data_IF_253575424257
#
_entry.id   IF_253575424257
#
_cell.length_a   1.000
_cell.length_b   1.000
_cell.length_c   1.000
_cell.angle_alpha   90.00
_cell.angle_beta   90.00
_cell.angle_gamma   90.00
#
_symmetry.space_group_name_H-M   'P 1'
#
loop_
_entity.id
_entity.type
_entity.pdbx_description
1 polymer ?
#
# COMPACT_ATOMS: atom_id res chain seq x y z
N UNK A 1 -57.53 -49.20 48.01
CA UNK A 1 -57.32 -48.97 46.71
C UNK A 1 -56.58 -47.35 47.05
N UNK A 2 -55.62 -46.94 47.05
CA UNK A 2 -54.67 -46.91 48.14
C UNK A 2 -54.54 -45.32 47.81
N UNK A 3 -54.45 -44.48 49.21
CA UNK A 3 -53.68 -43.29 49.08
C UNK A 3 -52.55 -42.51 48.82
N UNK A 4 -51.68 -43.85 48.72
CA UNK A 4 -50.07 -43.52 48.55
C UNK A 4 -50.12 -42.88 46.68
N UNK A 5 -51.03 -43.04 46.06
CA UNK A 5 -50.63 -42.96 44.39
C UNK A 5 -51.12 -41.43 43.97
N UNK A 6 -51.94 -40.37 45.37
CA UNK A 6 -52.18 -39.20 44.68
C UNK A 6 -50.74 -38.68 44.73
N UNK A 7 -49.72 -38.92 45.63
CA UNK A 7 -48.60 -37.93 46.09
C UNK A 7 -47.05 -38.10 44.62
N UNK A 8 -48.11 -38.87 43.55
CA UNK A 8 -47.45 -39.03 42.71
C UNK A 8 -47.42 -37.58 41.68
N UNK A 9 -47.29 -36.52 42.22
CA UNK A 9 -47.58 -35.04 42.02
C UNK A 9 -46.04 -34.69 41.19
N UNK A 10 -46.07 -34.39 40.17
CA UNK A 10 -45.05 -33.29 39.36
C UNK A 10 -43.99 -33.23 40.35
N UNK A 11 -43.18 -34.25 40.41
CA UNK A 11 -41.70 -33.87 40.61
C UNK A 11 -41.27 -33.44 39.31
N UNK A 12 -41.83 -32.15 39.03
CA UNK A 12 -40.91 -31.69 37.27
C UNK A 12 -39.91 -32.17 37.31
N UNK A 13 -39.32 -31.94 35.99
CA UNK A 13 -37.85 -32.01 35.97
C UNK A 13 -37.12 -30.58 36.25
N UNK A 14 -37.78 -29.47 36.48
CA UNK A 14 -37.38 -28.35 36.72
C UNK A 14 -36.10 -28.13 37.89
N UNK A 15 -35.77 -29.02 38.77
CA UNK A 15 -34.84 -29.08 39.99
C UNK A 15 -33.52 -30.05 39.69
N UNK A 16 -33.24 -30.66 38.30
CA UNK A 16 -31.93 -30.94 37.93
C UNK A 16 -31.36 -30.51 37.23
N UNK A 17 -31.89 -29.04 36.68
CA UNK A 17 -31.02 -28.48 35.77
C UNK A 17 -30.02 -27.71 36.81
N UNK A 18 -29.94 -27.28 37.72
CA UNK A 18 -28.94 -26.45 38.68
C UNK A 18 -27.61 -26.66 39.34
N UNK A 19 -27.79 -28.03 38.91
CA UNK A 19 -25.87 -28.69 39.61
C UNK A 19 -25.46 -28.96 38.26
N UNK A 20 -25.00 -27.86 37.27
CA UNK A 20 -23.96 -28.51 36.11
C UNK A 20 -23.12 -27.37 37.03
N UNK A 21 -21.90 -28.52 37.31
CA UNK A 21 -20.74 -27.60 37.59
C UNK A 21 -20.10 -26.70 37.49
N UNK A 22 -20.09 -25.61 38.08
CA UNK A 22 -19.36 -24.66 37.18
C UNK A 22 -17.84 -24.35 37.02
N UNK A 23 -16.98 -25.44 37.14
CA UNK A 23 -15.59 -25.80 36.28
C UNK A 23 -16.48 -26.68 34.71
N UNK A 24 -17.13 -27.48 34.70
CA UNK A 24 -17.15 -28.14 32.96
C UNK A 24 -17.78 -26.26 32.26
N UNK A 25 -18.35 -25.62 32.25
CA UNK A 25 -18.90 -24.36 31.68
C UNK A 25 -17.75 -23.65 31.22
N UNK A 26 -16.67 -23.68 32.48
CA UNK A 26 -15.20 -22.91 32.11
C UNK A 26 -14.58 -23.51 31.04
N UNK A 27 -14.23 -24.49 31.01
CA UNK A 27 -13.43 -25.07 30.27
C UNK A 27 -14.19 -25.38 28.98
N UNK A 28 -15.25 -25.47 28.89
CA UNK A 28 -16.01 -25.68 27.16
C UNK A 28 -15.90 -24.40 26.83
N UNK A 29 -16.27 -23.07 27.49
CA UNK A 29 -15.90 -21.91 27.21
C UNK A 29 -14.66 -21.38 26.73
N UNK A 30 -13.46 -21.90 27.27
CA UNK A 30 -11.86 -22.14 27.06
C UNK A 30 -11.49 -22.26 25.69
N UNK A 31 -11.89 -23.77 25.41
CA UNK A 31 -12.21 -24.43 24.19
C UNK A 31 -12.49 -24.13 23.42
N UNK A 32 -13.45 -23.23 23.61
CA UNK A 32 -14.40 -22.74 22.11
C UNK A 32 -14.02 -21.51 21.70
N UNK A 33 -12.93 -20.37 22.70
CA UNK A 33 -12.48 -19.42 22.32
C UNK A 33 -11.31 -19.70 21.52
N UNK A 34 -10.13 -21.31 22.10
CA UNK A 34 -8.86 -21.83 21.26
C UNK A 34 -9.50 -21.95 20.04
N UNK A 35 -10.51 -22.10 19.53
CA UNK A 35 -10.93 -23.38 18.39
C UNK A 35 -11.52 -21.89 17.72
N UNK A 36 -11.96 -20.39 18.02
CA UNK A 36 -12.36 -19.82 17.27
C UNK A 36 -11.00 -19.00 17.13
N UNK A 37 -10.24 -18.42 17.48
CA UNK A 37 -8.58 -18.25 17.75
C UNK A 37 -8.11 -18.94 16.72
N UNK A 38 -8.18 -20.37 16.39
CA UNK A 38 -7.68 -20.91 15.75
C UNK A 38 -8.13 -20.81 14.26
N UNK A 39 -9.46 -20.70 13.84
CA UNK A 39 -10.12 -20.36 12.99
C UNK A 39 -10.01 -19.37 12.64
N UNK A 40 -9.93 -18.11 13.29
CA UNK A 40 -9.77 -16.48 12.63
C UNK A 40 -8.17 -16.67 11.81
N UNK A 41 -6.97 -17.53 13.13
CA UNK A 41 -5.63 -17.34 12.14
C UNK A 41 -5.84 -18.40 10.99
N UNK A 42 -6.29 -19.19 10.80
CA UNK A 42 -6.36 -19.84 9.31
C UNK A 42 -7.15 -19.46 8.22
N UNK A 43 -8.02 -18.29 8.84
CA UNK A 43 -8.65 -17.47 7.54
C UNK A 43 -8.09 -16.39 7.03
N UNK A 44 -7.38 -15.69 8.33
CA UNK A 44 -6.59 -14.99 7.99
C UNK A 44 -5.33 -15.14 6.88
N UNK A 45 -4.77 -16.21 7.00
CA UNK A 45 -3.73 -17.26 6.39
C UNK A 45 -4.23 -17.53 4.47
N UNK A 46 -5.56 -17.97 4.72
CA UNK A 46 -6.15 -18.48 3.42
C UNK A 46 -6.63 -16.76 2.72
N UNK A 47 -6.90 -15.94 3.68
CA UNK A 47 -7.13 -14.72 2.91
C UNK A 47 -5.49 -14.25 2.07
N UNK A 48 -4.68 -14.09 2.83
CA UNK A 48 -3.27 -13.54 2.49
C UNK A 48 -3.41 -14.65 1.24
N UNK A 49 -2.72 -15.92 1.13
CA UNK A 49 -2.54 -16.57 -0.17
C UNK A 49 -3.53 -16.42 -1.30
N UNK A 50 -4.67 -16.42 -0.79
CA UNK A 50 -5.63 -16.40 -2.21
C UNK A 50 -5.40 -14.62 -2.60
N UNK A 51 -5.01 -14.22 -2.52
CA UNK A 51 -4.71 -12.49 -3.18
C UNK A 51 -3.59 -12.69 -3.32
N UNK A 52 -2.31 -13.10 -2.92
CA UNK A 52 -1.36 -13.57 -3.69
C UNK A 52 -1.00 -14.54 -5.09
N UNK A 53 -1.76 -15.68 -4.60
CA UNK A 53 -2.32 -16.36 -5.79
C UNK A 53 -2.90 -15.61 -6.97
N UNK A 54 -3.78 -14.67 -6.57
CA UNK A 54 -4.25 -13.80 -7.68
C UNK A 54 -3.96 -12.58 -8.21
N UNK A 55 -2.67 -12.46 -7.32
CA UNK A 55 -1.89 -11.39 -7.95
C UNK A 55 -0.81 -11.44 -9.19
N UNK A 56 -0.25 -12.96 -8.62
CA UNK A 56 0.65 -13.36 -9.53
C UNK A 56 0.72 -14.22 -10.79
N UNK A 57 -1.40 -14.43 -10.88
CA UNK A 57 -1.87 -14.89 -11.34
C UNK A 57 -2.28 -13.80 -12.40
N UNK A 58 -2.65 -12.97 -12.10
CA UNK A 58 -2.90 -11.48 -13.28
C UNK A 58 -1.30 -10.85 -13.38
N UNK A 59 -0.50 -10.86 -12.76
CA UNK A 59 0.92 -10.25 -13.11
C UNK A 59 1.56 -11.06 -14.29
N UNK A 60 1.18 -12.92 -14.52
CA UNK A 60 1.74 -13.69 -15.32
C UNK A 60 0.71 -13.30 -16.24
N UNK A 61 -0.14 -13.62 -16.18
CA UNK A 61 -1.25 -13.19 -17.34
C UNK A 61 -1.24 -11.79 -18.06
N UNK A 62 -0.98 -10.98 -17.13
CA UNK A 62 -0.86 -9.26 -18.11
C UNK A 62 0.60 -9.62 -18.70
N UNK A 63 1.82 -10.47 -18.04
CA UNK A 63 3.26 -10.27 -18.54
C UNK A 63 2.83 -11.28 -20.21
N UNK A 64 1.82 -12.47 -20.04
CA UNK A 64 1.86 -13.25 -21.52
C UNK A 64 1.02 -12.52 -22.38
N UNK A 65 -0.15 -11.30 -22.26
CA UNK A 65 -0.79 -10.35 -22.77
C UNK A 65 0.13 -9.80 -23.74
N UNK A 66 1.08 -8.85 -22.79
CA UNK A 66 2.02 -8.47 -23.35
C UNK A 66 3.22 -8.76 -24.33
N UNK A 67 3.93 -9.93 -24.29
CA UNK A 67 4.62 -10.84 -24.50
C UNK A 67 3.80 -10.96 -26.62
N UNK A 68 2.37 -10.66 -26.04
CA UNK A 68 1.61 -11.13 -27.86
C UNK A 68 1.48 -10.18 -28.64
N UNK A 69 2.36 -8.57 -28.02
CA UNK A 69 2.42 -7.70 -29.08
C UNK A 69 3.70 -7.97 -29.71
N UNK A 70 3.09 -7.89 -30.93
CA UNK A 70 4.34 -7.84 -31.49
C UNK A 70 4.75 -6.71 -32.20
N UNK A 71 5.99 -5.92 -32.02
CA UNK A 71 6.77 -5.03 -31.86
C UNK A 71 7.42 -4.13 -33.72
N UNK A 72 7.03 -5.16 -33.72
CA UNK A 72 7.49 -5.29 -35.64
C UNK A 72 6.33 -5.22 -36.71
N UNK A 73 4.76 -4.69 -36.51
CA UNK A 73 3.87 -4.39 -36.88
C UNK A 73 3.69 -2.79 -36.65
N UNK A 74 3.33 -2.33 -37.51
CA UNK A 74 2.91 -0.64 -37.22
C UNK A 74 1.37 -1.12 -37.53
N UNK A 75 0.59 -0.04 -36.93
CA UNK A 75 -1.05 0.21 -36.69
C UNK A 75 -2.18 -0.73 -35.87
N UNK A 76 -3.00 -0.93 -36.30
CA UNK A 76 -4.41 -1.93 -35.59
C UNK A 76 -3.70 -3.59 -36.03
N UNK A 77 -2.80 -3.43 -36.77
CA UNK A 77 -2.32 -5.24 -36.94
C UNK A 77 -1.17 -5.77 -35.80
N UNK A 78 -0.68 -4.42 -35.28
CA UNK A 78 -0.05 -4.74 -33.77
C UNK A 78 -0.38 -4.92 -32.52
N UNK A 79 -1.93 -4.64 -32.46
CA UNK A 79 -3.28 -4.87 -31.27
C UNK A 79 -3.38 -6.45 -31.46
N UNK A 80 -4.12 -6.79 -33.18
CA UNK A 80 -4.69 -8.32 -32.41
C UNK A 80 -4.06 -9.24 -31.79
N UNK A 81 -2.74 -9.36 -32.04
CA UNK A 81 -2.15 -10.21 -30.89
C UNK A 81 -2.20 -10.10 -29.05
N UNK A 82 -2.56 -9.09 -29.01
CA UNK A 82 -3.25 -9.07 -27.27
C UNK A 82 -5.05 -8.96 -27.50
N UNK A 83 -5.59 -8.82 -28.36
CA UNK A 83 -6.67 -8.94 -28.61
C UNK A 83 -7.69 -10.43 -28.63
N UNK A 84 -6.49 -11.03 -29.19
CA UNK A 84 -6.84 -12.97 -29.63
C UNK A 84 -6.49 -13.56 -28.29
N UNK A 85 -5.46 -12.94 -27.37
CA UNK A 85 -5.46 -13.50 -26.03
C UNK A 85 -5.91 -13.00 -25.42
N UNK A 86 -6.68 -11.99 -25.34
CA UNK A 86 -7.64 -11.33 -24.67
C UNK A 86 -8.78 -12.21 -25.08
N UNK A 87 -9.31 -12.48 -26.11
CA UNK A 87 -10.54 -13.73 -26.57
C UNK A 87 -10.02 -15.21 -25.79
N UNK A 88 -8.97 -15.83 -25.96
CA UNK A 88 -8.72 -16.61 -25.14
C UNK A 88 -8.50 -16.92 -24.01
N UNK A 89 -8.48 -15.91 -23.52
CA UNK A 89 -8.48 -15.59 -21.54
C UNK A 89 -10.53 -15.47 -21.45
N UNK A 90 -10.57 -14.86 -21.74
CA UNK A 90 -12.26 -14.52 -22.19
C UNK A 90 -13.28 -15.60 -22.28
N UNK A 91 -12.57 -16.87 -23.24
CA UNK A 91 -13.42 -18.16 -23.52
C UNK A 91 -13.04 -18.97 -22.15
N UNK A 92 -12.19 -19.31 -21.82
CA UNK A 92 -11.67 -19.63 -20.90
C UNK A 92 -12.47 -19.52 -19.54
N UNK A 93 -12.52 -18.21 -19.49
CA UNK A 93 -13.91 -18.23 -17.98
C UNK A 93 -14.92 -18.37 -18.30
N UNK A 94 -15.41 -18.29 -19.54
CA UNK A 94 -16.68 -18.32 -19.85
C UNK A 94 -17.24 -19.71 -19.65
N UNK A 95 -16.29 -20.21 -20.37
CA UNK A 95 -16.29 -22.26 -20.59
C UNK A 95 -16.14 -23.06 -18.90
N UNK A 96 -15.15 -22.23 -18.34
CA UNK A 96 -14.78 -22.76 -16.55
C UNK A 96 -16.10 -22.69 -15.83
N UNK A 97 -16.80 -21.14 -15.82
CA UNK A 97 -18.45 -20.91 -15.55
C UNK A 97 -19.07 -21.70 -16.06
N UNK A 98 -19.55 -21.84 -17.34
CA UNK A 98 -20.17 -23.08 -17.84
C UNK A 98 -19.76 -24.73 -17.07
N UNK A 99 -19.04 -25.09 -17.67
CA UNK A 99 -18.53 -26.23 -16.73
C UNK A 99 -19.05 -26.12 -15.25
N UNK A 100 -18.65 -25.07 -14.48
CA UNK A 100 -19.15 -25.21 -12.85
C UNK A 100 -20.50 -25.27 -13.06
N UNK A 101 -21.01 -24.52 -13.61
CA UNK A 101 -22.56 -24.27 -13.70
C UNK A 101 -23.69 -25.56 -14.01
N UNK A 102 -22.64 -26.78 -14.95
CA UNK A 102 -23.05 -27.73 -15.66
C UNK A 102 -22.85 -29.21 -14.31
N UNK A 103 -21.94 -29.29 -13.62
CA UNK A 103 -21.25 -30.33 -12.77
C UNK A 103 -20.91 -29.30 -11.17
N UNK A 104 -21.87 -29.41 -10.19
CA UNK A 104 -21.45 -28.77 -9.08
C UNK A 104 -20.47 -29.67 -8.38
N UNK A 105 -20.33 -31.05 -9.00
CA UNK A 105 -19.26 -32.13 -8.16
C UNK A 105 -17.76 -31.63 -8.32
N UNK A 106 -17.50 -30.83 -9.73
CA UNK A 106 -16.03 -30.00 -10.11
C UNK A 106 -15.87 -29.14 -9.27
N UNK A 107 -16.69 -28.12 -8.36
CA UNK A 107 -16.76 -27.57 -7.61
C UNK A 107 -15.49 -27.94 -6.04
N UNK A 108 -16.16 -29.19 -5.40
CA UNK A 108 -15.42 -29.58 -4.40
C UNK A 108 -13.92 -29.86 -4.20
N UNK A 109 -13.18 -30.69 -5.54
CA UNK A 109 -11.80 -30.49 -5.92
C UNK A 109 -11.50 -29.35 -5.96
N UNK A 110 -11.50 -28.02 -6.82
CA UNK A 110 -11.15 -27.04 -7.34
C UNK A 110 -11.22 -26.73 -5.82
N UNK A 111 -12.03 -26.35 -5.16
CA UNK A 111 -11.91 -25.52 -4.13
C UNK A 111 -10.88 -26.04 -3.25
N UNK A 112 -10.39 -27.76 -3.34
CA UNK A 112 -9.90 -27.86 -2.23
C UNK A 112 -8.39 -27.93 -3.19
N UNK A 113 -8.30 -27.66 -3.72
CA UNK A 113 -7.12 -27.45 -4.89
C UNK A 113 -6.87 -25.93 -4.19
N UNK A 114 -7.75 -25.41 -4.31
CA UNK A 114 -7.23 -23.41 -3.83
C UNK A 114 -6.81 -23.64 -2.32
N UNK A 115 -7.50 -23.98 -1.79
CA UNK A 115 -7.21 -24.24 -0.20
C UNK A 115 -5.92 -24.41 -0.09
N UNK A 116 -5.29 -25.86 -0.77
CA UNK A 116 -4.10 -26.20 -0.75
C UNK A 116 -2.81 -25.45 -1.30
N UNK A 117 -3.28 -24.78 -2.26
CA UNK A 117 -2.54 -23.53 -2.88
C UNK A 117 -2.42 -22.56 -2.04
N UNK A 118 -3.22 -21.94 -1.46
CA UNK A 118 -3.46 -20.92 -1.09
C UNK A 118 -2.55 -21.06 0.73
N UNK A 119 -2.68 -22.57 1.25
CA UNK A 119 -1.65 -22.97 2.34
C UNK A 119 -0.43 -22.81 2.20
N UNK A 120 -0.06 -23.17 0.86
CA UNK A 120 1.15 -22.90 0.13
C UNK A 120 1.73 -21.87 -0.54
N UNK A 121 0.76 -20.92 -0.84
CA UNK A 121 1.46 -19.74 -1.10
C UNK A 121 2.46 -19.13 -0.44
N UNK A 122 3.82 -18.89 -0.80
CA UNK A 122 4.43 -17.88 -0.29
C UNK A 122 4.37 -16.69 -0.74
N UNK A 123 4.88 -15.39 0.80
CA UNK A 123 4.74 -13.75 0.43
C UNK A 123 5.19 -14.13 -1.34
N UNK A 124 4.98 -13.25 -2.22
CA UNK A 124 5.87 -13.05 -3.69
C UNK A 124 6.95 -12.43 -3.15
N UNK A 125 8.23 -12.16 -3.94
CA UNK A 125 9.45 -11.59 -3.39
C UNK A 125 8.70 -10.30 -3.86
N UNK A 126 9.17 -9.01 -2.84
CA UNK A 126 9.13 -8.09 -3.04
C UNK A 126 9.80 -7.75 -5.03
N UNK A 127 9.03 -7.27 -5.67
CA UNK A 127 10.57 -7.11 -6.95
C UNK A 127 11.16 -5.96 -6.43
N UNK A 128 12.05 -7.05 -6.55
CA UNK A 128 13.42 -5.98 -6.79
C UNK A 128 13.57 -5.76 -7.83
N UNK A 129 13.73 -4.00 -7.99
CA UNK A 129 13.68 -3.89 -9.15
C UNK A 129 14.82 -4.30 -9.76
N UNK A 130 14.60 -4.75 -11.47
CA UNK A 130 15.47 -5.77 -12.18
C UNK A 130 16.50 -4.64 -12.71
N UNK A 131 17.72 -4.40 -11.45
CA UNK A 131 19.11 -4.09 -12.13
C UNK A 131 19.29 -5.10 -13.14
N UNK A 132 19.70 -4.61 -14.65
CA UNK A 132 20.36 -5.94 -15.10
C UNK A 132 21.13 -6.70 -15.17
N UNK A 133 20.96 -8.01 -15.25
CA UNK A 133 21.43 -8.86 -14.31
C UNK A 133 23.26 -8.94 -15.10
N UNK A 134 23.87 -9.02 -14.50
CA UNK A 134 25.27 -9.31 -13.99
C UNK A 134 25.45 -9.49 -12.65
N UNK A 135 25.94 -10.82 -12.21
CA UNK A 135 26.84 -11.21 -11.39
C UNK A 135 26.88 -10.25 -9.73
N UNK A 136 26.29 -10.94 -8.82
CA UNK A 136 27.15 -11.34 -7.54
C UNK A 136 25.96 -11.80 -6.38
N UNK A 137 26.39 -12.93 -6.00
CA UNK A 137 26.38 -13.72 -4.48
C UNK A 137 25.68 -12.54 -3.50
N UNK A 138 24.79 -13.60 -2.29
CA UNK A 138 24.49 -13.12 -1.68
C UNK A 138 25.22 -12.10 -0.50
N UNK A 139 24.05 -11.36 0.41
CA UNK A 139 24.88 -10.78 1.34
C UNK A 139 23.11 -10.28 2.39
N UNK A 140 22.92 -11.21 2.66
CA UNK A 140 22.13 -11.24 3.80
C UNK A 140 23.73 -9.76 5.15
N UNK A 141 23.01 -8.70 5.60
CA UNK A 141 23.59 -8.10 6.66
C UNK A 141 24.00 -6.77 6.46
N UNK A 142 22.43 -6.18 6.91
CA UNK A 142 22.72 -5.26 8.21
C UNK A 142 23.52 -3.48 7.58
N UNK A 143 22.30 -3.04 6.83
CA UNK A 143 22.52 -1.69 6.51
C UNK A 143 22.00 -0.77 7.89
N UNK A 144 22.66 0.37 8.18
CA UNK A 144 22.14 1.57 8.97
C UNK A 144 21.13 1.84 8.23
N UNK A 145 19.87 1.23 8.96
CA UNK A 145 18.25 1.61 9.13
C UNK A 145 18.46 3.37 8.52
N UNK A 146 18.42 3.90 7.27
CA UNK A 146 17.95 5.02 7.17
C UNK A 146 16.62 4.89 7.58
N UNK A 147 16.23 6.51 8.29
CA UNK A 147 14.92 6.80 8.77
C UNK A 147 13.81 6.41 8.15
N UNK A 148 12.40 6.40 8.51
CA UNK A 148 11.77 5.85 7.52
C UNK A 148 11.15 6.50 7.13
N UNK A 149 11.06 7.77 7.21
CA UNK A 149 10.76 8.89 6.43
C UNK A 149 11.68 9.03 5.31
N UNK A 150 12.99 9.34 5.45
CA UNK A 150 13.69 9.58 4.44
C UNK A 150 13.45 8.44 3.16
N UNK A 151 13.38 7.01 3.66
CA UNK A 151 13.10 5.89 2.89
C UNK A 151 12.10 6.08 2.18
N UNK A 152 10.23 6.22 2.63
CA UNK A 152 9.44 6.99 2.23
C UNK A 152 9.76 7.94 0.89
N UNK A 153 10.41 9.01 1.18
CA UNK A 153 10.08 10.40 0.66
C UNK A 153 11.11 9.88 -0.75
N UNK A 154 12.73 9.30 -0.96
CA UNK A 154 13.29 8.14 -1.68
C UNK A 154 12.69 7.40 -2.23
N UNK A 155 11.85 6.63 -1.85
CA UNK A 155 10.64 5.92 -2.86
C UNK A 155 9.90 7.32 -3.56
N UNK A 156 9.49 7.36 -2.93
CA UNK A 156 8.22 8.40 -3.56
C UNK A 156 8.95 9.08 -4.93
N UNK A 157 9.94 9.85 -4.56
CA UNK A 157 10.67 10.42 -5.69
C UNK A 157 11.34 9.19 -6.80
N UNK A 158 11.63 8.34 -6.73
CA UNK A 158 12.47 7.00 -7.33
C UNK A 158 12.95 7.71 -8.38
N UNK A 159 12.84 7.61 -9.76
CA UNK A 159 13.77 7.73 -10.78
C UNK A 159 13.49 9.45 -11.21
N UNK A 160 12.01 9.73 -10.83
CA UNK A 160 12.26 11.76 -11.06
C UNK A 160 12.98 12.85 -10.43
N UNK A 161 12.76 14.12 -10.44
CA UNK A 161 13.71 14.71 -9.64
C UNK A 161 13.26 15.54 -8.55
N UNK A 162 12.37 15.17 -7.86
CA UNK A 162 11.45 15.13 -7.14
C UNK A 162 10.28 14.77 -7.01
N UNK A 163 9.30 15.01 -5.40
CA UNK A 163 7.55 14.59 -5.40
C UNK A 163 6.98 15.46 -4.99
N UNK A 164 5.62 15.92 -5.47
CA UNK A 164 4.69 17.24 -5.11
C UNK A 164 4.45 16.66 -3.52
N UNK A 165 4.05 17.88 -2.67
CA UNK A 165 3.61 17.63 -1.63
C UNK A 165 2.23 16.88 -1.13
N UNK A 166 1.31 17.22 -2.57
CA UNK A 166 -0.03 16.76 -2.84
C UNK A 166 -0.27 14.94 -3.42
N UNK A 167 1.29 14.29 -3.13
CA UNK A 167 1.36 12.79 -3.24
C UNK A 167 2.36 12.56 -2.33
N UNK A 168 2.56 12.91 -1.71
CA UNK A 168 3.56 12.77 -1.01
C UNK A 168 2.99 12.49 0.71
N UNK A 169 2.22 13.40 1.15
CA UNK A 169 1.34 13.44 2.05
C UNK A 169 0.28 12.26 2.05
N UNK A 170 -0.33 11.73 1.25
CA UNK A 170 -0.98 10.82 1.46
C UNK A 170 -0.57 9.57 1.58
N UNK A 171 0.98 9.52 0.77
CA UNK A 171 1.78 8.64 1.49
C UNK A 171 2.51 8.26 2.56
N UNK A 172 2.58 9.48 2.86
CA UNK A 172 3.08 9.50 4.37
C UNK A 172 2.09 8.64 5.22
N UNK A 173 0.48 9.19 5.50
CA UNK A 173 -0.53 9.08 6.20
C UNK A 173 -0.73 7.57 6.06
N UNK A 174 -0.55 6.63 4.71
CA UNK A 174 -0.73 5.51 4.69
C UNK A 174 0.43 4.71 5.62
N UNK A 175 2.21 4.98 5.06
CA UNK A 175 2.70 4.40 5.49
C UNK A 175 3.43 4.17 6.93
N UNK A 176 3.80 5.50 7.64
CA UNK A 176 4.18 6.19 8.76
C UNK A 176 3.17 5.81 9.78
N UNK A 177 3.83 5.12 11.10
CA UNK A 177 2.82 4.57 11.96
C UNK A 177 2.84 5.73 13.30
N UNK A 178 1.24 5.97 12.99
CA UNK A 178 0.80 7.36 14.06
C UNK A 178 0.39 8.78 12.76
N UNK A 179 0.77 8.97 11.62
CA UNK A 179 0.84 9.96 10.84
C UNK A 179 -0.81 9.74 10.30
N UNK A 180 -1.46 8.63 10.39
CA UNK A 180 -2.70 8.32 9.92
C UNK A 180 -3.66 9.88 9.81
N UNK A 181 -3.63 10.05 10.82
CA UNK A 181 -4.49 11.31 10.77
C UNK A 181 -3.71 12.52 11.15
N UNK A 182 -2.70 12.80 10.78
CA UNK A 182 -1.47 13.69 11.06
C UNK A 182 -2.25 15.10 10.26
N UNK A 183 -2.02 16.21 10.61
CA UNK A 183 -2.50 17.29 9.51
C UNK A 183 -1.23 17.63 8.71
N UNK A 184 -1.68 18.43 8.02
CA UNK A 184 -0.49 18.45 6.63
C UNK A 184 1.04 19.38 7.43
N UNK A 185 0.69 20.11 8.40
CA UNK A 185 1.45 21.34 9.13
C UNK A 185 2.49 20.08 9.62
N UNK A 186 1.71 19.39 10.86
CA UNK A 186 2.23 17.68 11.01
C UNK A 186 3.07 17.60 10.50
N UNK A 187 2.87 17.00 9.60
CA UNK A 187 3.74 16.01 8.14
C UNK A 187 4.68 17.04 7.22
N UNK A 188 4.58 18.43 7.10
CA UNK A 188 6.06 19.29 7.22
C UNK A 188 6.68 19.39 8.04
N UNK A 189 6.54 19.70 9.37
CA UNK A 189 7.42 19.44 10.45
C UNK A 189 8.03 18.20 10.20
N UNK A 190 7.71 17.35 10.46
CA UNK A 190 8.14 15.59 10.51
C UNK A 190 9.37 15.68 9.27
N UNK A 191 8.77 16.64 8.08
CA UNK A 191 10.09 16.56 7.19
C UNK A 191 11.09 17.82 7.30
N UNK A 192 11.14 18.58 8.27
CA UNK A 192 11.77 19.81 9.18
C UNK A 192 12.34 19.06 9.65
N UNK A 193 12.29 18.45 10.04
CA UNK A 193 12.95 17.47 11.49
C UNK A 193 13.96 16.45 11.16
N UNK A 194 13.74 15.91 9.89
CA UNK A 194 14.86 14.78 9.20
C UNK A 194 15.49 16.00 8.07
N UNK A 195 15.56 17.00 8.42
CA UNK A 195 16.66 18.21 7.73
C UNK A 195 16.17 17.97 6.01
N UNK A 196 14.45 17.40 5.67
CA UNK A 196 14.03 17.59 4.11
C UNK A 196 13.75 19.23 4.24
N UNK A 197 14.32 20.02 3.49
CA UNK A 197 13.57 20.88 2.93
C UNK A 197 12.10 20.88 2.00
N UNK A 198 11.09 21.85 1.86
CA UNK A 198 10.10 21.96 1.31
C UNK A 198 10.38 23.22 0.59
N UNK A 199 10.30 22.55 -1.34
CA UNK A 199 10.14 24.07 -2.12
C UNK A 199 9.26 24.48 -2.71
N UNK A 200 8.76 25.97 -3.03
CA UNK A 200 7.89 26.27 -2.88
C UNK A 200 7.24 26.03 -4.38
N UNK A 201 8.04 25.41 -5.50
CA UNK A 201 7.50 25.48 -7.19
C UNK A 201 8.79 24.06 -7.17
N UNK A 202 8.30 23.40 -7.59
CA UNK A 202 8.86 21.77 -8.09
C UNK A 202 8.89 21.33 -9.19
N UNK A 203 9.30 21.03 -10.44
CA UNK A 203 9.07 20.70 -11.64
C UNK A 203 9.25 19.10 -11.65
N UNK A 204 7.83 18.26 -11.56
CA UNK A 204 7.60 17.12 -11.48
C UNK A 204 6.61 16.70 -12.32
N UNK A 205 7.26 15.53 -13.27
CA UNK A 205 5.84 14.90 -14.30
C UNK A 205 5.31 15.65 -15.20
N UNK A 206 6.17 17.02 -15.68
CA UNK A 206 5.41 17.70 -16.61
C UNK A 206 4.50 19.03 -16.05
N UNK A 207 4.35 19.03 -14.76
CA UNK A 207 4.16 19.92 -13.63
C UNK A 207 4.95 20.79 -13.33
N UNK A 208 4.89 22.27 -13.24
CA UNK A 208 5.57 22.91 -12.74
C UNK A 208 5.21 24.23 -11.27
N UNK A 209 5.65 24.84 -10.69
CA UNK A 209 5.12 25.51 -9.85
C UNK A 209 4.35 25.35 -8.37
N UNK A 210 4.55 23.97 -8.25
CA UNK A 210 3.69 23.35 -7.13
C UNK A 210 5.37 23.50 -6.12
N UNK A 211 4.68 23.17 -4.64
CA UNK A 211 5.08 22.70 -3.32
C UNK A 211 5.47 21.08 -3.39
N UNK A 212 7.01 20.67 -3.29
CA UNK A 212 7.53 19.72 -3.24
C UNK A 212 8.59 19.83 -3.11
N UNK A 213 9.10 18.21 -2.65
CA UNK A 213 10.89 17.87 -2.25
C UNK A 213 11.63 17.37 -3.68
N UNK A 214 12.60 18.00 -3.49
CA UNK A 214 13.80 17.93 -4.55
C UNK A 214 14.78 16.76 -4.17
N UNK A 215 15.05 15.49 -5.33
CA UNK A 215 16.09 14.69 -4.82
C UNK A 215 17.33 14.71 -4.27
N UNK A 216 17.98 16.45 -4.70
CA UNK A 216 19.01 16.57 -4.45
C UNK A 216 18.95 17.32 -2.76
N UNK A 217 17.43 17.09 -2.21
CA UNK A 217 17.48 18.09 -0.45
C UNK A 217 17.75 16.63 0.13
N UNK A 218 17.31 15.34 -0.79
CA UNK A 218 18.10 14.46 0.31
C UNK A 218 19.43 14.23 0.69
N UNK A 219 19.26 13.47 2.01
CA UNK A 219 20.76 13.11 2.49
C UNK A 219 21.34 12.01 1.78
N UNK A 220 22.50 11.90 1.72
CA UNK A 220 23.18 10.78 0.35
C UNK A 220 23.04 9.57 1.30
N UNK A 221 22.95 8.71 0.87
CA UNK A 221 22.86 7.44 0.71
C UNK A 221 23.86 7.11 1.82
N UNK A 222 24.03 6.43 2.91
CA UNK A 222 25.43 5.82 3.57
C UNK A 222 25.71 4.53 2.91
N UNK A 223 26.72 4.99 1.92
CA UNK A 223 27.58 3.81 1.20
C UNK A 223 27.88 2.96 2.45
N UNK A 224 27.61 2.00 1.95
CA UNK A 224 28.42 0.68 2.75
C UNK A 224 30.38 0.49 2.11
N UNK A 225 30.83 0.70 2.62
CA UNK A 225 32.91 0.63 2.45
C UNK A 225 33.04 1.57 1.67
N UNK A 226 33.10 2.88 2.26
CA UNK A 226 34.04 4.00 2.22
C UNK A 226 35.04 4.11 3.09
N UNK A 227 36.62 3.19 2.70
CA UNK A 227 37.37 3.59 3.20
C UNK A 227 38.08 5.08 3.37
N UNK A 228 37.90 5.52 4.96
CA UNK A 228 38.92 6.82 4.61
C UNK A 228 40.34 7.05 3.52
N UNK A 229 40.13 6.97 2.72
CA UNK A 229 41.55 7.20 2.12
C UNK A 229 41.73 9.01 1.86
N UNK A 230 42.46 9.12 3.09
CA UNK A 230 43.23 10.55 3.43
C UNK A 230 44.11 10.50 1.91
N UNK A 231 44.63 12.06 1.97
CA UNK A 231 45.61 12.01 1.05
C UNK A 231 46.02 11.99 0.15
N UNK A 232 45.66 12.70 -0.92
CA UNK A 232 46.99 13.49 -2.11
C UNK A 232 46.37 14.80 -2.58
N UNK A 233 47.02 15.84 -2.09
CA UNK A 233 46.98 17.26 -3.06
C UNK A 233 47.96 16.63 -4.00
N UNK A 234 47.05 17.60 -5.75
CA UNK A 234 47.66 18.88 -5.85
C UNK A 234 47.27 19.06 -7.94
N UNK A 235 46.43 19.99 -8.23
CA UNK A 235 47.25 20.76 -9.23
C UNK A 235 47.18 20.10 -10.37
N UNK A 236 45.87 20.56 -11.25
CA UNK A 236 46.06 21.32 -12.54
C UNK A 236 44.34 22.06 -12.68
N UNK A 237 44.78 23.14 -12.55
CA UNK A 237 44.95 24.16 -13.63
C UNK A 237 44.52 24.11 -14.54
N UNK A 238 43.46 24.56 -14.97
CA UNK A 238 42.41 24.41 -16.73
C UNK A 238 41.67 25.48 -16.63
N UNK A 239 42.44 26.79 -16.74
CA UNK A 239 41.54 28.15 -16.98
C UNK A 239 41.35 27.73 -19.00
N UNK A 240 39.86 28.13 -18.99
CA UNK A 240 39.90 27.98 -20.41
C UNK A 240 38.32 28.59 -20.50
N UNK A 241 38.12 29.86 -21.00
CA UNK A 241 36.64 30.13 -21.86
C UNK A 241 35.47 30.76 -20.85
N UNK A 242 35.46 32.33 -20.92
CA UNK A 242 34.81 33.06 -21.04
C UNK A 242 33.85 33.44 -22.40
N UNK A 243 32.78 32.79 -22.74
CA UNK A 243 31.72 33.01 -23.41
C UNK A 243 30.38 34.02 -22.93
N UNK A 244 30.70 35.41 -23.23
CA UNK A 244 29.84 35.94 -22.98
C UNK A 244 28.58 35.67 -24.51
N UNK A 245 27.08 36.37 -23.96
CA UNK A 245 26.52 37.48 -24.41
C UNK A 245 24.95 36.38 -25.13
N UNK A 246 23.90 36.01 -24.90
CA UNK A 246 22.79 36.81 -25.46
C UNK A 246 21.82 37.43 -24.63
N UNK A 247 21.96 38.71 -24.57
CA UNK A 247 20.64 39.27 -23.87
C UNK A 247 19.70 38.96 -25.42
N UNK A 248 18.50 38.61 -24.53
CA UNK A 248 16.98 39.30 -25.85
C UNK A 248 15.81 38.86 -24.52
N UNK A 249 15.16 40.26 -24.09
CA UNK A 249 14.00 40.84 -24.94
C UNK A 249 12.62 39.45 -24.25
N UNK A 250 12.16 40.31 -23.20
CA UNK A 250 11.41 41.35 -23.21
C UNK A 250 9.88 40.71 -23.38
N UNK A 251 8.96 40.14 -23.29
CA UNK A 251 7.80 40.87 -23.43
C UNK A 251 6.99 40.67 -22.36
N UNK A 252 6.18 41.46 -21.49
CA UNK A 252 4.98 41.87 -20.36
C UNK A 252 3.65 41.19 -21.46
N UNK A 253 3.13 40.27 -21.06
CA UNK A 253 2.35 39.63 -21.44
C UNK A 253 0.78 40.23 -19.69
N UNK A 254 0.78 41.48 -19.96
CA UNK A 254 -0.71 41.62 -19.01
C UNK A 254 -1.66 40.63 -19.52
N UNK A 255 -2.31 39.91 -18.42
CA UNK A 255 -3.52 39.25 -18.31
C UNK A 255 -4.45 39.37 -17.64
N UNK A 256 -4.73 40.54 -17.88
CA UNK A 256 -5.82 41.01 -16.11
C UNK A 256 -7.15 39.90 -16.51
N UNK A 257 -7.01 39.36 -15.79
CA UNK A 257 -8.67 38.29 -15.49
C UNK A 257 -9.41 38.54 -14.41
N UNK A 258 -10.66 39.55 -14.35
CA UNK A 258 -11.51 39.88 -12.94
C UNK A 258 -12.34 38.35 -13.34
N UNK A 259 -12.94 38.09 -12.08
CA UNK A 259 -13.27 37.74 -11.34
C UNK A 259 -14.19 36.29 -11.15
N UNK A 260 -14.45 35.57 -10.50
CA UNK A 260 -15.36 36.45 -9.31
C UNK A 260 -15.08 35.91 -8.04
N UNK A 261 -15.43 36.54 -7.01
CA UNK A 261 -15.16 36.43 -5.52
C UNK A 261 -16.69 35.33 -5.96
N UNK A 262 -16.25 34.06 -4.87
CA UNK A 262 -17.74 33.20 -4.36
C UNK A 262 -17.20 32.69 -3.40
N UNK A 263 -17.78 33.01 -2.19
CA UNK A 263 -18.07 31.76 -1.10
C UNK A 263 -17.00 31.89 -0.09
N UNK A 264 -17.72 32.43 0.77
CA UNK A 264 -17.00 33.06 2.21
C UNK A 264 -15.97 32.19 3.47
N UNK A 265 -15.14 32.88 3.81
CA UNK A 265 -14.72 32.38 4.44
C UNK A 265 -15.22 32.07 5.86
N UNK A 266 -15.77 30.45 6.02
CA UNK A 266 -16.18 29.70 7.14
C UNK A 266 -14.82 29.43 7.84
N UNK A 267 -14.43 30.65 9.04
CA UNK A 267 -13.54 30.01 9.97
C UNK A 267 -14.44 29.00 10.63
N UNK A 268 -14.46 27.89 10.40
CA UNK A 268 -14.74 26.98 11.66
C UNK A 268 -13.62 26.70 11.99
N UNK A 269 -13.75 27.04 13.52
CA UNK A 269 -13.17 26.43 14.59
C UNK A 269 -13.28 25.02 15.37
N UNK A 270 -12.17 24.00 15.48
CA UNK A 270 -12.18 23.00 15.56
C UNK A 270 -12.03 23.19 17.68
N UNK A 271 -13.23 22.66 18.07
CA UNK A 271 -13.28 22.98 19.45
C UNK A 271 -13.30 21.14 20.00
N UNK A 272 -12.57 21.12 21.05
CA UNK A 272 -12.70 19.86 22.13
C UNK A 272 -13.61 19.09 22.78
N UNK A 273 -14.62 18.19 22.67
CA UNK A 273 -15.74 18.11 23.13
C UNK A 273 -15.40 18.30 24.41
N UNK A 274 -15.67 18.25 25.73
CA UNK A 274 -15.13 18.80 27.11
C UNK A 274 -15.71 17.46 27.72
N UNK A 275 -16.99 16.40 27.16
CA UNK A 275 -17.32 15.72 27.99
C UNK A 275 -16.53 13.86 27.06
N UNK A 276 -15.93 14.54 26.02
CA UNK A 276 -15.62 13.36 25.39
C UNK A 276 -14.16 13.82 24.57
N UNK A 277 -12.91 13.39 24.97
CA UNK A 277 -11.55 14.16 24.16
C UNK A 277 -11.15 13.36 23.16
N UNK A 278 -12.11 12.32 22.76
CA UNK A 278 -11.96 11.43 21.18
C UNK A 278 -12.60 11.96 20.31
N UNK A 279 -13.83 12.87 20.66
CA UNK A 279 -14.55 13.74 19.67
C UNK A 279 -14.65 15.24 19.09
N UNK A 280 -13.99 15.43 18.42
CA UNK A 280 -14.46 16.75 17.67
C UNK A 280 -15.47 17.23 17.71
N UNK A 281 -15.80 18.67 17.47
CA UNK A 281 -16.93 19.64 17.19
C UNK A 281 -16.12 20.70 16.21
N UNK A 282 -17.04 21.16 15.22
CA UNK A 282 -16.92 22.31 14.27
C UNK A 282 -17.85 23.04 14.96
N UNK A 283 -17.16 24.40 15.50
CA UNK A 283 -18.13 24.90 15.76
C UNK A 283 -17.88 26.32 14.33
N UNK A 284 -18.78 26.98 14.06
CA UNK A 284 -19.16 27.60 13.18
C UNK A 284 -18.59 29.17 14.03
N UNK A 285 -17.93 30.05 13.74
CA UNK A 285 -17.43 31.33 14.10
C UNK A 285 -18.26 32.48 13.62
#
# INVERSE_FOLDING_TARGET
MTVIDLFKKKAGPADEAERQEPGEETERQAAARELREAVAALTGRLGRGSLWICQGCTQGLAAWCRRGRRDDLDGPAAEYGVWGRGLVLAGLAVGGWLAVSSEPVILAPAAGIWVLAALHAKEPPEPEDEAPAEDAAEAEGGAPAEPPVVALVRAQIGDEKGVHLSVLYPAMRASLPGAEKAPDEALRQLLRDHRIPTRRSVRVGGVAGRSGVHRDDLPPLPSPGGSESGDSALSARGDAGQGQGAESGGEARRGAGDGPESGGDITARLVQDPENPVRWTVAAS
#
